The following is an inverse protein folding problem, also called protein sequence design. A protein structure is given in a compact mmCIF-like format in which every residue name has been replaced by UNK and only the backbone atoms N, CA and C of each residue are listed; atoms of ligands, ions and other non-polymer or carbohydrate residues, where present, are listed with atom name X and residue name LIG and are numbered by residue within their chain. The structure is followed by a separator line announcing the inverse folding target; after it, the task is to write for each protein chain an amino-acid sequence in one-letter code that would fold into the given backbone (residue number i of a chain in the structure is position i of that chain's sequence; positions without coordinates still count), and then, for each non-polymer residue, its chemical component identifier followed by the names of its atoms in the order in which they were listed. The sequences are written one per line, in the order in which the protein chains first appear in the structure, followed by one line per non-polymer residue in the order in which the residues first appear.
data_IF_738875696533
#
_entry.id   IF_738875696533
#
_cell.length_a   1.000
_cell.length_b   1.000
_cell.length_c   1.000
_cell.angle_alpha   90.00
_cell.angle_beta   90.00
_cell.angle_gamma   90.00
#
_symmetry.space_group_name_H-M   'P 1'
#
loop_
_entity.id
_entity.type
_entity.pdbx_description
1 polymer ?
#
# COMPACT_ATOMS: atom_id res chain seq x y z
N UNK A 1 -10.69 -30.78 27.18
CA UNK A 1 -10.55 -29.86 25.74
C UNK A 1 -11.01 -29.29 25.05
N UNK A 2 -10.64 -27.89 25.08
CA UNK A 2 -10.63 -26.90 24.40
C UNK A 2 -10.79 -25.13 24.91
N UNK A 3 -9.53 -24.81 24.59
CA UNK A 3 -10.17 -23.39 24.33
C UNK A 3 -10.38 -22.82 23.43
N UNK A 4 -10.45 -21.13 23.87
CA UNK A 4 -11.67 -20.89 23.29
C UNK A 4 -11.60 -18.72 23.19
N UNK A 5 -10.52 -18.86 23.85
CA UNK A 5 -10.19 -17.37 24.40
C UNK A 5 -10.63 -16.43 23.05
N UNK A 6 -11.74 -15.70 23.67
CA UNK A 6 -12.97 -14.81 22.15
C UNK A 6 -12.24 -13.70 22.15
N UNK A 7 -11.79 -13.10 21.10
CA UNK A 7 -11.22 -11.71 20.76
C UNK A 7 -11.90 -10.92 20.91
N UNK A 8 -11.34 -9.86 21.75
CA UNK A 8 -11.93 -8.64 22.12
C UNK A 8 -12.24 -7.73 21.15
N UNK A 9 -13.96 -7.32 21.31
CA UNK A 9 -14.43 -6.83 20.35
C UNK A 9 -14.12 -4.76 20.87
N UNK A 10 -13.79 -4.14 20.67
CA UNK A 10 -13.34 -2.83 20.52
C UNK A 10 -14.13 -2.05 19.65
N UNK A 11 -15.36 -1.61 19.54
CA UNK A 11 -16.16 -0.58 19.46
C UNK A 11 -16.06 0.70 19.28
N UNK A 12 -16.42 1.98 18.21
CA UNK A 12 -17.30 2.61 17.99
C UNK A 12 -16.68 3.54 17.00
N UNK A 13 -17.76 3.72 16.14
CA UNK A 13 -17.78 4.93 14.66
C UNK A 13 -18.85 4.85 14.28
N UNK A 14 -19.84 5.03 13.84
CA UNK A 14 -21.09 4.99 13.12
C UNK A 14 -20.60 6.07 12.06
N UNK A 15 -20.49 5.23 10.83
CA UNK A 15 -20.87 6.18 9.67
C UNK A 15 -19.79 6.59 8.99
N UNK A 16 -18.97 5.63 8.23
CA UNK A 16 -18.91 5.84 6.43
C UNK A 16 -18.50 4.30 6.52
N UNK A 17 -18.75 3.55 5.68
CA UNK A 17 -18.38 2.51 5.19
C UNK A 17 -17.35 3.16 4.02
N UNK A 18 -16.31 3.61 4.59
CA UNK A 18 -15.45 4.39 3.51
C UNK A 18 -15.28 3.28 2.56
N UNK A 19 -15.80 3.73 1.46
CA UNK A 19 -14.95 3.36 0.22
C UNK A 19 -13.51 3.43 0.09
N UNK A 20 -13.10 3.19 1.31
CA UNK A 20 -11.30 2.98 1.41
C UNK A 20 -11.10 2.48 0.43
N UNK A 21 -10.42 2.28 -0.54
CA UNK A 21 -9.94 1.49 -1.91
C UNK A 21 -8.87 0.66 -0.73
N UNK A 22 -9.76 -0.24 -0.93
CA UNK A 22 -9.08 -1.42 0.11
C UNK A 22 -7.87 -1.91 -0.80
N UNK A 23 -6.68 -1.68 -0.12
CA UNK A 23 -5.57 -2.43 -0.13
C UNK A 23 -5.84 -3.97 -0.19
N UNK A 24 -5.73 -4.76 -1.03
CA UNK A 24 -6.03 -6.41 -0.95
C UNK A 24 -4.06 -6.42 -0.55
N UNK A 25 -3.86 -7.47 -0.27
CA UNK A 25 -2.57 -8.28 0.12
C UNK A 25 -1.59 -7.98 -1.42
N UNK A 26 -2.22 -8.94 -2.25
CA UNK A 26 -2.16 -8.68 -3.43
C UNK A 26 -1.48 -7.21 -4.40
N UNK A 27 -2.65 -6.40 -4.41
CA UNK A 27 -1.93 -4.91 -4.86
C UNK A 27 -0.75 -4.44 -3.99
N UNK A 28 -0.68 -5.09 -3.09
CA UNK A 28 0.77 -4.23 -1.74
C UNK A 28 1.99 -4.95 -2.51
N UNK A 29 1.63 -6.53 -2.71
CA UNK A 29 2.95 -7.72 -2.94
C UNK A 29 3.65 -7.11 -4.17
N UNK A 30 2.37 -6.48 -5.01
CA UNK A 30 2.44 -5.89 -6.81
C UNK A 30 3.72 -4.76 -6.65
N UNK A 31 2.96 -3.72 -5.69
CA UNK A 31 3.26 -2.42 -5.46
C UNK A 31 4.85 -3.02 -4.63
N UNK A 32 5.03 -3.25 -3.95
CA UNK A 32 6.58 -3.64 -3.04
C UNK A 32 7.31 -4.10 -4.60
N UNK A 33 6.75 -5.38 -5.32
CA UNK A 33 7.69 -5.69 -6.81
C UNK A 33 8.23 -4.07 -7.46
N UNK A 34 6.86 -3.91 -8.16
CA UNK A 34 7.13 -2.92 -8.82
C UNK A 34 7.70 -1.68 -8.26
N UNK A 35 8.03 -1.06 -7.25
CA UNK A 35 9.47 -0.62 -6.08
C UNK A 35 10.70 -1.18 -6.44
N UNK A 36 11.01 -2.48 -6.37
CA UNK A 36 12.03 -2.96 -6.22
C UNK A 36 12.35 -2.88 -8.03
N UNK A 37 12.09 -3.07 -8.89
CA UNK A 37 11.91 -2.64 -10.09
C UNK A 37 12.46 -1.50 -10.74
N UNK A 38 11.49 -0.21 -10.36
CA UNK A 38 12.05 1.22 -10.38
C UNK A 38 13.29 1.53 -9.97
N UNK A 39 13.49 0.40 -8.14
CA UNK A 39 14.76 1.20 -7.78
C UNK A 39 16.04 0.45 -8.30
N UNK A 40 15.95 -1.09 -9.24
CA UNK A 40 17.14 -1.71 -9.89
C UNK A 40 17.15 -0.91 -11.12
N UNK A 41 16.22 -0.59 -11.72
CA UNK A 41 15.79 0.38 -13.30
C UNK A 41 16.72 1.69 -12.88
N UNK A 42 17.03 2.28 -11.34
CA UNK A 42 17.50 3.80 -10.79
C UNK A 42 16.46 4.73 -11.43
N UNK A 43 15.41 4.32 -11.23
CA UNK A 43 14.41 5.40 -11.31
C UNK A 43 14.36 6.48 -9.99
N UNK A 44 15.52 6.52 -8.86
CA UNK A 44 15.37 7.34 -7.75
C UNK A 44 15.89 8.37 -8.40
N UNK A 45 15.18 9.57 -7.36
CA UNK A 45 15.46 10.79 -7.29
C UNK A 45 17.11 10.68 -6.64
N UNK A 46 17.37 11.98 -6.28
CA UNK A 46 18.59 12.57 -5.15
C UNK A 46 18.65 12.27 -4.19
N UNK A 47 17.72 12.19 -3.11
CA UNK A 47 17.83 11.52 -2.12
C UNK A 47 17.14 10.48 -2.23
N UNK A 48 17.54 9.01 -3.36
CA UNK A 48 17.29 7.86 -3.27
C UNK A 48 15.48 7.55 -2.84
N UNK A 49 15.07 8.39 -3.32
CA UNK A 49 13.43 8.00 -3.42
C UNK A 49 12.76 8.19 -5.02
N UNK A 50 11.54 7.47 -5.12
CA UNK A 50 10.96 7.39 -6.08
C UNK A 50 10.06 8.75 -6.40
N UNK A 51 10.47 9.61 -6.96
CA UNK A 51 10.21 11.24 -7.67
C UNK A 51 8.59 10.96 -7.67
N UNK A 52 7.55 11.75 -7.87
CA UNK A 52 5.98 11.97 -7.83
C UNK A 52 5.79 11.55 -9.32
N UNK A 53 6.57 11.82 -10.37
CA UNK A 53 7.05 11.74 -11.72
C UNK A 53 6.74 10.02 -12.19
N UNK A 54 7.51 9.95 -11.25
CA UNK A 54 7.81 8.05 -11.47
C UNK A 54 7.07 7.32 -10.93
N UNK A 55 6.47 7.49 -10.24
CA UNK A 55 5.06 6.84 -9.31
C UNK A 55 3.90 7.06 -10.73
N UNK A 56 3.86 8.13 -10.80
CA UNK A 56 2.48 8.13 -11.85
C UNK A 56 2.53 7.54 -13.18
N UNK A 57 4.25 7.55 -13.65
CA UNK A 57 4.34 7.11 -14.83
C UNK A 57 4.36 5.73 -15.11
N UNK A 58 5.24 4.85 -14.16
CA UNK A 58 5.90 3.64 -14.00
C UNK A 58 5.14 3.04 -12.72
N UNK A 59 4.73 3.16 -11.82
CA UNK A 59 4.09 2.50 -10.99
C UNK A 59 2.43 1.94 -10.68
N UNK A 60 1.69 3.48 -10.56
CA UNK A 60 0.27 3.51 -10.64
C UNK A 60 -0.21 2.97 -12.36
N UNK A 61 0.37 2.61 -13.41
CA UNK A 61 -0.12 2.28 -14.75
C UNK A 61 -0.24 0.99 -14.49
N UNK A 62 0.94 0.01 -13.78
CA UNK A 62 0.86 -1.61 -13.50
C UNK A 62 0.13 -1.77 -12.90
N UNK A 63 -0.28 -1.21 -12.07
CA UNK A 63 -0.74 -1.22 -10.33
C UNK A 63 -2.30 -1.15 -10.89
N UNK A 64 -2.86 -0.10 -11.26
CA UNK A 64 -4.17 0.32 -11.77
C UNK A 64 -4.72 -0.62 -13.40
N UNK A 65 -3.83 -1.52 -14.40
CA UNK A 65 -3.99 -1.82 -15.13
C UNK A 65 -4.85 -3.64 -14.61
N UNK A 66 -4.77 -3.94 -12.96
CA UNK A 66 -4.89 -5.25 -12.76
C UNK A 66 -6.28 -4.76 -11.64
N UNK A 67 -6.57 -3.13 -11.63
CA UNK A 67 -7.37 -2.89 -10.51
C UNK A 67 -8.99 -2.17 -11.01
N UNK A 68 -9.76 -2.92 -10.37
CA UNK A 68 -10.89 -2.06 -10.63
C UNK A 68 -11.22 -1.00 -10.32
N UNK A 69 -10.33 -0.64 -9.25
CA UNK A 69 -10.66 1.15 -8.80
C UNK A 69 -9.08 1.92 -8.53
N UNK A 70 -9.06 2.86 -10.41
CA UNK A 70 -7.25 3.19 -10.01
C UNK A 70 -7.11 3.79 -8.78
N UNK A 71 -5.66 3.22 -8.78
CA UNK A 71 -5.09 4.32 -7.46
C UNK A 71 -5.01 5.39 -7.66
N UNK A 72 -4.63 6.77 -6.79
CA UNK A 72 -3.87 8.00 -7.00
C UNK A 72 -2.46 7.75 -6.68
N UNK A 73 -1.88 8.85 -6.63
CA UNK A 73 -0.77 9.23 -5.91
C UNK A 73 -1.16 9.24 -4.59
N UNK A 74 -2.22 10.30 -3.85
CA UNK A 74 -2.58 10.18 -2.65
C UNK A 74 -2.46 8.65 -2.07
N UNK A 75 -3.38 7.60 -2.75
CA UNK A 75 -3.36 6.25 -2.28
C UNK A 75 -2.36 5.26 -1.97
N UNK A 76 -1.31 5.65 -3.46
CA UNK A 76 0.04 5.52 -3.12
C UNK A 76 0.80 5.70 -2.06
N UNK A 77 0.89 7.36 -1.63
CA UNK A 77 1.49 7.70 -0.15
C UNK A 77 1.29 7.61 0.92
N UNK A 78 -0.76 7.18 0.96
CA UNK A 78 -0.98 6.41 2.28
C UNK A 78 -0.54 5.01 2.65
N UNK A 79 -0.23 3.84 1.47
CA UNK A 79 0.35 2.72 1.49
C UNK A 79 1.47 2.41 1.71
N UNK A 80 2.89 3.57 1.02
CA UNK A 80 3.60 3.30 2.15
C UNK A 80 3.98 3.98 2.74
N UNK A 81 3.13 4.83 3.80
CA UNK A 81 3.03 5.08 5.26
C UNK A 81 2.90 4.00 5.64
N UNK A 82 1.46 3.53 5.62
CA UNK A 82 1.17 1.84 6.22
C UNK A 82 2.36 0.65 6.14
N UNK A 83 3.33 0.57 4.78
CA UNK A 83 3.81 -0.52 4.54
C UNK A 83 4.71 0.35 5.80
N UNK A 84 5.72 1.44 5.62
CA UNK A 84 6.66 1.41 6.79
C UNK A 84 6.36 1.44 8.23
N UNK A 85 4.87 1.47 8.55
CA UNK A 85 4.52 1.37 9.91
C UNK A 85 4.67 -0.25 10.24
N UNK A 86 4.52 -1.18 9.25
CA UNK A 86 4.48 -2.98 9.47
C UNK A 86 5.65 -2.99 9.77
N UNK A 87 6.49 -2.48 8.86
CA UNK A 87 8.40 -2.96 8.87
C UNK A 87 8.47 -2.08 10.23
N UNK A 88 8.34 -1.06 10.90
CA UNK A 88 8.42 -0.59 11.97
C UNK A 88 8.27 -1.69 12.76
N UNK A 89 7.20 -2.70 12.77
CA UNK A 89 6.44 -3.47 14.10
C UNK A 89 7.25 -4.59 14.31
N UNK A 90 7.98 -4.93 13.24
CA UNK A 90 9.09 -6.48 13.31
C UNK A 90 10.35 -5.82 13.52
N UNK A 91 10.53 -4.75 13.54
CA UNK A 91 11.78 -4.06 14.04
C UNK A 91 11.84 -4.00 15.67
#
# INVERSE_FOLDING_TARGET
MEMGDSQNENGKGKGKVDTYQQWTMDDSNLLLGLLAEAMKNGLRDANGSLSKLNVENFILPQLNAKNRFPKTYSNYLSRMKWLKNQYDKIK
#
